data_IF_281203031001
#
_entry.id   IF_281203031001
#
_cell.length_a   1.000
_cell.length_b   1.000
_cell.length_c   1.000
_cell.angle_alpha   90.00
_cell.angle_beta   90.00
_cell.angle_gamma   90.00
#
_symmetry.space_group_name_H-M   'P 1'
#
loop_
_entity.id
_entity.type
_entity.pdbx_description
1 polymer ?
#
# COMPACT_ATOMS: atom_id res chain seq x y z
N UNK A 1 9.19 -25.06 -10.38
CA UNK A 1 9.01 -24.79 -10.26
C UNK A 1 8.83 -24.78 -10.18
N UNK A 2 8.22 -24.79 -10.05
CA UNK A 2 8.12 -24.83 -9.57
C UNK A 2 7.35 -24.73 -9.45
N UNK A 3 7.29 -25.48 -9.70
CA UNK A 3 6.73 -25.63 -9.42
C UNK A 3 6.13 -25.45 -8.92
N UNK A 4 6.38 -25.68 -8.15
CA UNK A 4 5.93 -25.70 -8.42
C UNK A 4 4.80 -26.18 -8.76
N UNK A 5 4.50 -25.77 -7.44
CA UNK A 5 2.99 -25.19 -8.03
C UNK A 5 3.69 -25.04 -9.45
N UNK A 6 2.63 -25.42 -9.94
CA UNK A 6 3.02 -25.00 -11.67
C UNK A 6 2.02 -23.45 -11.37
N UNK A 7 3.02 -23.04 -11.91
CA UNK A 7 2.35 -21.49 -11.85
C UNK A 7 1.04 -21.13 -12.19
N UNK A 8 0.34 -21.85 -13.14
CA UNK A 8 -0.80 -21.77 -13.76
C UNK A 8 -1.80 -22.03 -12.81
N UNK A 9 -1.72 -22.84 -11.58
CA UNK A 9 -2.39 -22.90 -10.27
C UNK A 9 -2.84 -22.03 -10.03
N UNK A 10 -1.02 -21.38 -9.53
CA UNK A 10 -0.80 -20.41 -8.37
C UNK A 10 -1.76 -19.59 -8.92
N UNK A 11 -1.64 -19.06 -9.86
CA UNK A 11 -3.17 -18.04 -10.58
C UNK A 11 -4.47 -18.24 -10.48
N UNK A 12 -4.59 -19.37 -10.34
CA UNK A 12 -6.21 -19.44 -10.19
C UNK A 12 -6.33 -19.02 -8.63
N UNK A 13 -5.16 -19.49 -7.95
CA UNK A 13 -5.67 -18.93 -6.19
C UNK A 13 -5.89 -17.36 -6.27
N UNK A 14 -4.84 -16.64 -6.71
CA UNK A 14 -4.51 -15.73 -6.28
C UNK A 14 -5.70 -14.30 -6.99
N UNK A 15 -6.64 -14.48 -7.45
CA UNK A 15 -7.49 -13.73 -7.41
C UNK A 15 -6.49 -12.67 -8.54
N UNK A 16 -6.03 -12.76 -9.52
CA UNK A 16 -5.30 -11.71 -10.38
C UNK A 16 -6.10 -10.60 -10.51
N UNK A 17 -7.25 -10.91 -11.35
CA UNK A 17 -8.45 -9.87 -12.05
C UNK A 17 -8.39 -9.24 -11.03
N UNK A 18 -8.69 -9.45 -9.74
CA UNK A 18 -9.47 -8.30 -8.84
C UNK A 18 -8.05 -7.09 -8.59
N UNK A 19 -6.95 -8.49 -8.35
CA UNK A 19 -5.63 -7.34 -7.92
C UNK A 19 -5.06 -6.58 -9.36
N UNK A 20 -5.86 -6.50 -10.51
CA UNK A 20 -4.85 -5.70 -11.12
C UNK A 20 -6.06 -4.69 -11.39
N UNK A 21 -7.66 -4.33 -10.22
CA UNK A 21 -8.17 -3.50 -10.58
C UNK A 21 -8.13 -2.46 -8.97
N UNK A 22 -6.73 -2.87 -8.41
CA UNK A 22 -6.59 -1.88 -7.07
C UNK A 22 -5.10 -1.04 -8.18
N UNK A 23 -5.35 0.13 -7.90
CA UNK A 23 -4.47 1.10 -8.35
C UNK A 23 -4.25 2.02 -6.82
N UNK A 24 -4.82 2.03 -6.13
CA UNK A 24 -4.74 3.25 -4.89
C UNK A 24 -5.18 2.49 -3.68
N UNK A 25 -3.66 2.67 -2.96
CA UNK A 25 -3.68 1.56 -1.41
C UNK A 25 -3.78 3.12 -0.51
N UNK A 26 -4.53 2.94 0.45
CA UNK A 26 -4.35 3.78 1.69
C UNK A 26 -4.02 3.09 2.75
N UNK A 27 -2.62 3.87 3.66
CA UNK A 27 -1.97 2.98 5.24
C UNK A 27 -2.53 4.32 6.04
N UNK A 28 -3.79 3.47 6.64
CA UNK A 28 -3.95 4.78 8.40
C UNK A 28 -2.90 3.88 9.48
N UNK A 29 -2.32 5.01 9.66
CA UNK A 29 -1.06 5.40 10.62
C UNK A 29 0.18 4.57 9.78
N UNK A 30 0.06 4.83 8.76
CA UNK A 30 1.41 4.32 7.79
C UNK A 30 2.76 4.54 8.48
N UNK A 31 2.75 5.79 9.11
CA UNK A 31 4.41 5.27 10.35
C UNK A 31 4.68 4.46 10.80
N UNK A 32 3.87 3.67 11.35
CA UNK A 32 3.83 2.39 12.50
C UNK A 32 4.99 1.48 12.22
N UNK A 33 5.16 0.52 12.85
CA UNK A 33 6.36 -0.58 12.79
C UNK A 33 5.40 -1.24 11.70
N UNK A 34 6.05 -2.05 10.46
CA UNK A 34 5.83 -3.17 9.58
C UNK A 34 4.96 -2.31 8.94
N UNK A 35 4.18 -1.13 8.60
CA UNK A 35 3.06 -0.76 7.80
C UNK A 35 4.14 -0.22 6.50
N UNK A 36 5.24 0.35 7.06
CA UNK A 36 5.72 1.60 6.18
C UNK A 36 6.30 0.28 4.97
N UNK A 37 7.37 -0.28 5.86
CA UNK A 37 7.89 -1.94 4.75
C UNK A 37 6.74 -2.16 3.70
N UNK A 38 5.75 -2.09 3.93
CA UNK A 38 4.60 -2.87 3.30
C UNK A 38 4.05 -1.87 2.30
N UNK A 39 4.38 -0.96 2.80
CA UNK A 39 3.40 0.83 1.65
C UNK A 39 4.95 0.79 0.76
N UNK A 40 5.95 0.68 1.23
CA UNK A 40 7.26 0.47 0.35
C UNK A 40 7.33 -0.53 -1.23
N UNK A 41 7.42 -1.67 -0.37
CA UNK A 41 6.79 -2.91 -1.16
C UNK A 41 5.86 -2.55 -2.18
N UNK A 42 4.82 -2.24 -1.88
CA UNK A 42 3.31 -2.38 -2.73
C UNK A 42 4.12 -0.92 -4.05
N UNK A 43 4.34 0.06 -3.43
CA UNK A 43 4.73 1.42 -4.64
C UNK A 43 5.55 0.60 -5.11
N UNK A 44 6.89 0.32 -4.86
CA UNK A 44 8.06 0.04 -5.78
C UNK A 44 7.18 -1.53 -6.58
N UNK A 45 5.98 -2.25 -6.83
CA UNK A 45 4.89 -2.66 -7.46
C UNK A 45 4.34 -2.24 -8.44
N UNK A 46 4.42 -0.70 -8.60
CA UNK A 46 3.29 0.06 -9.24
C UNK A 46 2.23 0.51 -8.34
N UNK A 47 1.88 0.27 -7.84
CA UNK A 47 0.68 0.90 -6.86
C UNK A 47 0.83 2.08 -6.68
N UNK A 48 -0.63 3.14 -6.64
CA UNK A 48 -0.07 4.45 -6.02
C UNK A 48 -0.62 4.26 -4.43
N UNK A 49 0.66 4.74 -3.49
CA UNK A 49 0.51 4.27 -2.54
C UNK A 49 0.46 5.54 -1.77
N UNK A 50 -0.66 6.18 -0.74
CA UNK A 50 -1.12 6.78 0.30
C UNK A 50 -1.07 6.60 1.64
N UNK A 51 -0.69 7.46 2.48
CA UNK A 51 -1.45 7.10 3.86
C UNK A 51 -1.42 8.55 4.73
N UNK A 52 -1.56 8.24 5.99
CA UNK A 52 -1.78 9.03 6.93
C UNK A 52 -1.32 8.87 8.26
N UNK A 53 -1.23 9.62 9.18
CA UNK A 53 -0.24 9.54 10.67
C UNK A 53 -0.77 10.83 11.30
N UNK A 54 -1.07 10.41 12.48
CA UNK A 54 -0.98 11.64 13.41
C UNK A 54 -0.29 12.52 13.55
N UNK A 55 0.53 12.16 13.38
CA UNK A 55 2.24 13.41 13.49
C UNK A 55 3.42 13.28 12.36
N UNK A 56 3.92 13.72 12.52
CA UNK A 56 5.21 13.68 11.60
C UNK A 56 5.95 12.62 12.28
N UNK A 57 6.90 12.34 11.72
CA UNK A 57 8.07 11.56 12.31
C UNK A 57 8.94 11.09 11.17
N UNK A 58 10.15 10.41 11.78
CA UNK A 58 10.90 10.16 10.79
C UNK A 58 10.99 9.02 9.78
N UNK A 59 9.98 8.43 9.91
CA UNK A 59 8.97 7.50 9.03
C UNK A 59 8.22 8.00 8.10
N UNK A 60 7.24 8.86 8.67
CA UNK A 60 6.47 9.49 7.45
C UNK A 60 7.47 9.99 6.26
N UNK A 61 8.96 11.34 7.30
CA UNK A 61 9.72 11.92 6.11
C UNK A 61 10.21 10.90 5.31
N UNK A 62 10.51 9.80 5.55
CA UNK A 62 11.45 8.91 4.21
C UNK A 62 9.94 8.59 3.69
N UNK A 63 9.05 8.21 3.90
CA UNK A 63 7.94 7.98 2.96
C UNK A 63 7.75 8.77 1.51
N UNK A 64 7.17 10.12 2.32
CA UNK A 64 7.17 11.21 1.40
C UNK A 64 8.33 11.34 0.64
N UNK A 65 9.78 11.26 1.08
CA UNK A 65 11.32 11.16 0.04
C UNK A 65 11.12 10.05 -1.04
N UNK A 66 10.11 9.15 -0.60
CA UNK A 66 10.09 7.80 -1.71
C UNK A 66 9.11 7.92 -2.44
N UNK A 67 8.16 9.53 -2.32
CA UNK A 67 7.32 9.27 -3.21
C UNK A 67 5.62 9.05 -3.49
N UNK A 68 5.70 8.61 -1.31
CA UNK A 68 4.12 8.43 -0.85
C UNK A 68 3.64 9.41 -0.58
N UNK A 69 2.76 9.64 -0.59
CA UNK A 69 2.00 10.82 0.06
C UNK A 69 1.20 10.44 1.38
N UNK A 70 1.40 11.44 2.31
CA UNK A 70 1.39 11.30 3.60
C UNK A 70 0.58 12.68 4.30
N UNK A 71 -0.71 11.99 4.34
CA UNK A 71 -1.45 13.04 5.15
C UNK A 71 -1.06 12.99 6.70
N UNK A 72 -1.35 14.07 7.42
CA UNK A 72 -0.77 14.49 8.79
C UNK A 72 -2.30 14.65 9.31
N UNK A 73 -2.76 13.82 10.17
CA UNK A 73 -4.13 13.69 10.78
C UNK A 73 -5.09 12.76 9.71
N UNK A 74 -6.02 12.33 10.67
CA UNK A 74 -6.86 11.11 9.90
C UNK A 74 -8.18 12.12 9.45
N UNK A 75 -8.64 12.14 8.15
CA UNK A 75 -9.63 12.70 7.45
C UNK A 75 -10.40 11.77 6.02
N UNK A 76 -11.72 11.69 6.25
CA UNK A 76 -12.27 10.88 5.11
C UNK A 76 -11.79 11.26 4.09
N UNK A 77 -11.16 12.36 4.11
CA UNK A 77 -10.88 12.99 2.27
C UNK A 77 -9.88 12.75 1.72
N UNK A 78 -8.99 12.28 3.11
CA UNK A 78 -7.55 11.28 2.48
C UNK A 78 -7.61 10.20 2.01
N UNK A 79 -8.90 9.42 1.94
CA UNK A 79 -8.84 8.38 1.36
C UNK A 79 -10.28 8.14 0.57
N UNK A 80 -10.77 9.43 0.05
CA UNK A 80 -12.05 9.12 -1.16
C UNK A 80 -11.53 8.26 -2.59
N UNK A 81 -10.43 8.58 -2.61
CA UNK A 81 -9.50 7.91 -3.96
C UNK A 81 -9.06 6.51 -3.80
N UNK A 82 -9.00 5.92 -2.69
CA UNK A 82 -8.10 4.90 -2.37
C UNK A 82 -9.54 3.83 -3.03
N UNK A 83 -8.80 2.55 -3.50
CA UNK A 83 -9.57 1.23 -3.90
C UNK A 83 -9.33 0.63 -2.41
N UNK A 84 -8.82 0.85 -1.88
CA UNK A 84 -8.10 -0.19 -0.34
C UNK A 84 -7.54 0.59 0.67
N UNK A 85 -8.46 0.12 2.14
CA UNK A 85 -8.08 1.37 2.74
C UNK A 85 -7.36 -0.23 3.68
N UNK A 86 -5.83 -0.19 4.14
CA UNK A 86 -4.78 -0.93 5.16
C UNK A 86 -4.99 -0.10 6.15
N UNK A 87 -5.70 -0.85 7.64
CA UNK A 87 -5.34 -0.46 8.64
C UNK A 87 -4.74 -1.27 9.77
#
# INVERSE_FOLDING_TARGET
>A
MSPSIPANQSKKLIKVPEMRRIKHIHFVGIGGAGMCGIAEVLKNQGYKISGSDIKESKTTTHLEANGIKVYIGHSADNIKNANVLVV
#
